data_IF_478870927275
#
_entry.id   IF_478870927275
#
_cell.length_a   1.000
_cell.length_b   1.000
_cell.length_c   1.000
_cell.angle_alpha   90.00
_cell.angle_beta   90.00
_cell.angle_gamma   90.00
#
_symmetry.space_group_name_H-M   'P 1'
#
loop_
_entity.id
_entity.type
_entity.pdbx_description
1 polymer ?
#
# COMPACT_ATOMS: atom_id res chain seq x y z
N UNK A 1 -13.15 14.00 -0.50
CA UNK A 1 -14.47 13.35 -0.23
C UNK A 1 -14.20 14.38 1.82
N UNK A 2 -15.71 13.94 1.84
CA UNK A 2 -15.83 15.06 2.66
C UNK A 2 -16.27 13.54 3.42
N UNK A 3 -15.67 13.33 4.98
CA UNK A 3 -16.60 12.57 5.97
C UNK A 3 -17.50 12.29 6.57
N UNK A 4 -18.65 11.70 6.06
CA UNK A 4 -19.80 12.10 7.19
C UNK A 4 -19.86 10.30 8.18
N UNK A 5 -19.35 9.56 7.98
CA UNK A 5 -19.22 8.18 8.62
C UNK A 5 -18.38 8.53 9.73
N UNK A 6 -19.38 8.10 11.25
CA UNK A 6 -18.33 8.09 12.81
C UNK A 6 -18.30 6.52 12.71
N UNK A 7 -16.85 6.69 13.65
CA UNK A 7 -16.49 5.49 14.42
C UNK A 7 -16.11 5.57 15.43
N UNK A 8 -16.68 5.23 16.65
CA UNK A 8 -16.93 5.51 18.11
C UNK A 8 -16.16 4.21 18.98
N UNK A 9 -15.35 4.74 19.92
CA UNK A 9 -14.76 3.03 20.54
C UNK A 9 -14.47 4.06 22.35
N UNK A 10 -14.83 2.76 22.84
CA UNK A 10 -14.41 3.56 24.54
C UNK A 10 -13.13 3.20 24.48
N UNK A 11 -12.49 3.89 25.39
CA UNK A 11 -11.12 4.19 25.80
C UNK A 11 -11.02 3.74 26.94
N UNK A 12 -9.73 3.15 28.24
CA UNK A 12 -9.67 3.73 29.58
C UNK A 12 -9.44 5.27 29.42
N UNK A 13 -8.88 5.47 30.88
CA UNK A 13 -8.42 6.89 31.28
C UNK A 13 -6.93 6.99 30.70
N UNK A 14 -6.09 5.34 31.10
CA UNK A 14 -5.13 5.50 30.84
C UNK A 14 -4.74 5.92 29.51
N UNK A 15 -5.57 4.89 28.54
CA UNK A 15 -5.46 4.93 27.30
C UNK A 15 -5.56 6.28 26.85
N UNK A 16 -6.75 6.72 27.05
CA UNK A 16 -6.46 7.92 26.64
C UNK A 16 -5.69 9.27 27.12
N UNK A 17 -5.15 8.78 28.32
CA UNK A 17 -3.93 10.06 28.59
C UNK A 17 -2.79 9.97 27.78
N UNK A 18 -2.79 8.57 27.23
CA UNK A 18 -1.10 8.19 26.35
C UNK A 18 -1.54 8.84 25.02
N UNK A 19 -2.87 8.56 24.33
CA UNK A 19 -3.21 9.35 22.85
C UNK A 19 -2.93 10.52 23.01
N UNK A 20 -3.62 11.40 24.06
CA UNK A 20 -3.74 13.08 24.02
C UNK A 20 -2.11 13.45 24.38
N UNK A 21 -1.07 12.70 25.19
CA UNK A 21 -0.02 12.87 24.80
C UNK A 21 0.87 13.03 23.87
N UNK A 22 0.61 11.53 23.42
CA UNK A 22 1.21 11.48 21.70
C UNK A 22 0.59 12.76 20.99
N UNK A 23 -0.91 12.80 20.71
CA UNK A 23 -0.95 14.02 20.09
C UNK A 23 -0.55 15.23 20.08
N UNK A 24 -0.54 15.42 21.07
CA UNK A 24 0.73 16.73 21.75
C UNK A 24 1.54 17.14 21.17
N UNK A 25 2.38 15.94 21.44
CA UNK A 25 4.00 15.87 20.63
C UNK A 25 3.73 15.78 19.13
N UNK A 26 3.03 15.26 18.59
CA UNK A 26 2.81 15.40 17.08
C UNK A 26 2.49 16.48 17.16
N UNK A 27 1.71 17.24 17.38
CA UNK A 27 1.27 18.78 17.10
C UNK A 27 -0.13 18.78 16.19
N UNK A 28 -0.57 17.75 16.98
CA UNK A 28 -2.12 17.31 15.70
C UNK A 28 -3.45 17.56 16.87
N UNK A 29 -4.52 17.44 16.54
CA UNK A 29 -5.86 17.26 17.22
C UNK A 29 -5.94 15.77 17.63
N UNK A 30 -6.42 15.35 18.84
CA UNK A 30 -6.36 14.22 19.11
C UNK A 30 -7.18 13.41 18.79
N UNK A 31 -8.26 14.19 18.15
CA UNK A 31 -9.03 13.42 16.76
C UNK A 31 -8.80 12.64 15.91
N UNK A 32 -7.80 13.70 14.96
CA UNK A 32 -7.33 13.74 13.57
C UNK A 32 -5.91 12.75 14.00
N UNK A 33 -5.07 12.53 15.13
CA UNK A 33 -4.00 11.36 15.77
C UNK A 33 -4.86 10.21 15.76
N UNK A 34 -5.80 10.39 16.21
CA UNK A 34 -6.61 8.66 16.50
C UNK A 34 -7.03 8.01 14.88
N UNK A 35 -7.81 8.91 14.40
CA UNK A 35 -8.27 8.43 13.02
C UNK A 35 -6.58 8.15 11.69
N UNK A 36 -5.92 8.97 11.88
CA UNK A 36 -4.34 8.69 11.20
C UNK A 36 -4.09 7.45 11.68
N UNK A 37 -3.66 7.35 13.18
CA UNK A 37 -3.20 5.92 13.34
C UNK A 37 -4.13 4.50 12.88
N UNK A 38 -5.28 4.54 12.90
CA UNK A 38 -6.24 3.62 13.22
C UNK A 38 -6.46 3.80 10.78
N UNK A 39 -6.49 4.39 10.44
CA UNK A 39 -6.29 4.26 8.74
C UNK A 39 -5.10 3.92 8.30
N UNK A 40 -3.77 3.79 9.00
CA UNK A 40 -2.59 3.35 8.70
C UNK A 40 -2.46 1.99 8.92
N UNK A 41 -2.64 1.50 10.50
CA UNK A 41 -3.51 0.71 10.55
C UNK A 41 -3.91 -0.54 9.84
N UNK A 42 -5.21 0.22 9.25
CA UNK A 42 -6.16 -0.94 8.55
C UNK A 42 -5.57 -0.91 7.05
N UNK A 43 -4.90 0.50 6.49
CA UNK A 43 -3.97 0.12 5.37
C UNK A 43 -2.71 -0.82 5.03
N UNK A 44 -1.64 -0.65 6.27
CA UNK A 44 -1.25 -1.84 6.76
C UNK A 44 -1.37 -3.71 6.41
N UNK A 45 -2.44 -3.56 6.98
CA UNK A 45 -3.50 -4.61 7.03
C UNK A 45 -3.94 -5.21 6.01
N UNK A 46 -4.72 -4.08 5.10
CA UNK A 46 -5.12 -4.74 3.88
C UNK A 46 -3.91 -4.64 2.59
N UNK A 47 -2.93 -4.41 2.72
CA UNK A 47 -1.69 -4.27 2.01
C UNK A 47 -1.03 -5.91 2.40
N UNK A 48 -0.95 -6.24 3.72
CA UNK A 48 -0.43 -7.48 3.51
C UNK A 48 -1.68 -8.71 3.28
N UNK A 49 -2.38 -8.48 2.94
CA UNK A 49 -3.61 -9.77 3.16
C UNK A 49 -3.69 -9.94 1.57
N UNK A 50 -4.13 -8.42 0.83
CA UNK A 50 -4.73 -8.20 -0.06
C UNK A 50 -3.62 -8.23 -1.68
N UNK A 51 -2.66 -7.85 -1.13
CA UNK A 51 -0.87 -8.19 -1.72
C UNK A 51 -0.47 -9.45 -2.29
N UNK A 52 -1.43 -10.18 -2.10
CA UNK A 52 -0.87 -12.13 -1.96
C UNK A 52 -1.36 -12.01 -3.22
N UNK A 53 -0.15 -11.95 -4.42
CA UNK A 53 0.02 -12.78 -5.71
C UNK A 53 -0.50 -14.50 -5.21
N UNK A 54 -1.90 -14.84 -5.48
CA UNK A 54 -1.85 -16.47 -5.88
C UNK A 54 -1.06 -16.66 -6.91
N UNK A 55 -0.07 -17.93 -6.97
CA UNK A 55 0.27 -18.63 -7.72
C UNK A 55 0.00 -19.59 -7.93
N UNK A 56 0.47 -20.65 -9.34
CA UNK A 56 0.39 -21.76 -9.16
C UNK A 56 1.46 -22.58 -8.22
N UNK A 57 1.45 -23.63 -7.47
CA UNK A 57 2.88 -24.20 -6.85
C UNK A 57 4.08 -24.24 -7.34
N UNK A 58 4.32 -23.98 -8.76
CA UNK A 58 5.39 -24.83 -9.34
C UNK A 58 6.15 -23.01 -10.17
N UNK A 59 4.78 -21.92 -9.82
CA UNK A 59 5.27 -20.86 -10.56
C UNK A 59 6.84 -20.08 -10.16
N UNK A 60 7.35 -20.60 -8.59
CA UNK A 60 8.75 -20.16 -8.28
C UNK A 60 9.78 -20.39 -9.18
N UNK A 61 9.55 -22.04 -9.48
CA UNK A 61 9.95 -22.87 -10.07
C UNK A 61 10.68 -22.21 -12.07
N UNK A 62 9.16 -22.18 -12.61
CA UNK A 62 9.21 -21.60 -13.67
C UNK A 62 9.58 -20.67 -13.92
N UNK A 63 9.51 -19.58 -12.91
CA UNK A 63 10.01 -18.08 -12.93
C UNK A 63 11.73 -18.61 -12.36
N UNK A 64 12.29 -18.96 -12.11
CA UNK A 64 13.81 -19.45 -11.78
C UNK A 64 14.48 -19.81 -13.34
N UNK A 65 13.83 -20.97 -13.96
CA UNK A 65 13.87 -21.24 -15.27
C UNK A 65 13.71 -20.52 -15.99
N UNK A 66 12.84 -19.38 -16.39
CA UNK A 66 12.85 -18.36 -17.09
C UNK A 66 13.84 -17.47 -16.85
N UNK A 67 14.88 -17.57 -15.91
CA UNK A 67 15.86 -16.56 -15.78
C UNK A 67 17.37 -17.18 -16.70
N UNK A 68 17.01 -18.59 -16.87
CA UNK A 68 18.52 -18.92 -17.91
C UNK A 68 17.91 -18.99 -18.89
N UNK A 69 16.79 -18.57 -19.66
CA UNK A 69 16.22 -18.84 -20.64
C UNK A 69 16.35 -17.25 -21.36
N UNK A 70 16.69 -17.32 -22.58
CA UNK A 70 16.72 -16.15 -23.55
C UNK A 70 15.50 -15.34 -23.74
N UNK A 71 15.43 -14.10 -23.16
CA UNK A 71 14.08 -13.74 -23.24
C UNK A 71 13.38 -13.84 -24.58
N UNK A 72 11.93 -13.99 -24.29
CA UNK A 72 11.25 -14.05 -25.95
C UNK A 72 10.83 -12.76 -26.02
N UNK A 73 11.13 -12.05 -27.01
CA UNK A 73 9.95 -11.18 -27.45
C UNK A 73 8.64 -11.29 -27.17
N UNK A 74 7.74 -9.83 -26.28
CA UNK A 74 6.30 -10.44 -25.87
C UNK A 74 6.30 -8.76 -27.47
N UNK A 75 5.14 -8.76 -28.29
CA UNK A 75 5.01 -8.15 -28.78
C UNK A 75 3.73 -6.67 -28.34
N UNK A 76 3.31 -7.44 -27.77
CA UNK A 76 2.80 -6.19 -27.17
C UNK A 76 3.29 -5.35 -26.15
N UNK A 77 4.16 -5.84 -25.09
CA UNK A 77 5.08 -5.09 -24.74
C UNK A 77 5.90 -4.26 -25.21
N UNK A 78 6.36 -4.56 -26.87
CA UNK A 78 7.34 -3.63 -27.39
C UNK A 78 6.32 -2.81 -27.97
N UNK A 79 5.51 -2.88 -28.22
CA UNK A 79 4.36 -2.10 -29.05
C UNK A 79 4.19 -0.66 -27.75
N UNK A 80 3.85 -1.30 -26.55
CA UNK A 80 3.73 -0.53 -25.39
C UNK A 80 4.86 0.25 -25.15
N UNK A 81 6.03 0.24 -25.08
CA UNK A 81 7.43 0.49 -24.85
C UNK A 81 7.57 1.50 -26.04
N UNK A 82 7.26 1.45 -27.59
CA UNK A 82 7.24 1.96 -28.55
C UNK A 82 6.62 3.48 -28.26
N UNK A 83 5.22 3.20 -27.74
CA UNK A 83 4.34 4.35 -27.16
C UNK A 83 4.57 4.93 -26.28
N UNK A 84 5.29 4.69 -25.27
CA UNK A 84 5.99 5.32 -23.96
C UNK A 84 7.29 6.45 -24.48
N UNK A 85 8.05 5.58 -25.39
CA UNK A 85 8.82 6.45 -26.20
C UNK A 85 8.56 7.70 -26.90
N UNK A 86 7.39 7.82 -27.11
CA UNK A 86 6.62 9.13 -27.87
C UNK A 86 6.46 10.32 -26.98
N UNK A 87 6.21 9.61 -25.69
CA UNK A 87 5.22 10.53 -24.69
C UNK A 87 6.56 11.68 -23.88
N UNK A 88 7.35 10.47 -23.51
CA UNK A 88 8.33 10.43 -22.42
C UNK A 88 10.13 11.63 -23.01
N UNK A 89 9.83 12.61 -23.12
CA UNK A 89 11.31 13.49 -24.01
C UNK A 89 11.97 13.31 -22.34
N UNK A 90 12.69 12.12 -22.53
CA UNK A 90 14.19 12.25 -21.75
C UNK A 90 15.09 13.63 -21.92
N UNK A 91 15.17 14.46 -20.50
CA UNK A 91 16.36 15.53 -20.49
C UNK A 91 18.07 14.42 -20.47
#
# INVERSE_FOLDING_TARGET
MTATARLEFRVTPQDRALIVRAAQLAGEPVTAFARTAAEERAEKILREHEAVTVVPPEFFDDLIEAFDEPPVRNPALAAAAARLSETVVRD
#
